data_IF_283073372449
#
_entry.id   IF_283073372449
#
_cell.length_a   1.000
_cell.length_b   1.000
_cell.length_c   1.000
_cell.angle_alpha   90.00
_cell.angle_beta   90.00
_cell.angle_gamma   90.00
#
_symmetry.space_group_name_H-M   'P 1'
#
loop_
_entity.id
_entity.type
_entity.pdbx_description
1 polymer ?
#
# COMPACT_ATOMS: atom_id res chain seq x y z
N UNK A 1 -2.11 -16.85 -7.60
CA UNK A 1 -3.64 -15.94 -7.77
C UNK A 1 -3.94 -15.35 -6.95
N UNK A 2 -3.57 -15.54 -5.62
CA UNK A 2 -3.97 -14.32 -4.46
C UNK A 2 -3.22 -12.67 -4.60
N UNK A 3 -2.02 -13.18 -5.37
CA UNK A 3 -1.19 -12.09 -5.56
C UNK A 3 -1.34 -11.27 -6.88
N UNK A 4 -2.30 -11.76 -8.09
CA UNK A 4 -2.63 -11.72 -9.28
C UNK A 4 -3.59 -10.28 -8.63
N UNK A 5 -4.50 -10.79 -8.02
CA UNK A 5 -6.02 -10.54 -7.40
C UNK A 5 -5.38 -9.32 -6.50
N UNK A 6 -5.10 -9.62 -5.44
CA UNK A 6 -4.03 -8.46 -4.33
C UNK A 6 -3.60 -7.00 -5.47
N UNK A 7 -2.47 -7.53 -6.12
CA UNK A 7 -1.80 -6.70 -6.88
C UNK A 7 -3.03 -5.77 -8.03
N UNK A 8 -3.78 -6.44 -8.82
CA UNK A 8 -5.01 -5.78 -9.72
C UNK A 8 -5.68 -5.18 -9.35
N UNK A 9 -6.25 -5.38 -7.59
CA UNK A 9 -7.51 -4.54 -7.40
C UNK A 9 -6.37 -3.18 -6.45
N UNK A 10 -5.57 -4.13 -6.17
CA UNK A 10 -4.69 -1.99 -5.31
C UNK A 10 -4.23 -1.24 -6.59
N UNK A 11 -3.97 -1.78 -7.70
CA UNK A 11 -3.50 -0.85 -8.85
C UNK A 11 -4.69 -0.26 -8.86
N UNK A 12 -5.79 -0.92 -9.03
CA UNK A 12 -7.06 -0.02 -9.26
C UNK A 12 -7.45 0.77 -8.87
N UNK A 13 -7.43 0.64 -7.08
CA UNK A 13 -7.68 1.37 -6.37
C UNK A 13 -6.65 2.37 -6.07
N UNK A 14 -5.40 2.70 -6.32
CA UNK A 14 -4.33 3.61 -6.58
C UNK A 14 -4.90 4.88 -7.69
N UNK A 15 -5.41 3.57 -8.79
CA UNK A 15 -5.26 4.70 -10.42
C UNK A 15 -6.72 5.10 -10.02
N UNK A 16 -7.56 4.91 -9.19
CA UNK A 16 -8.84 5.78 -9.20
C UNK A 16 -8.82 6.95 -7.95
N UNK A 17 -7.91 6.82 -7.75
CA UNK A 17 -6.88 7.79 -6.04
C UNK A 17 -6.57 9.49 -7.04
N UNK A 18 -5.87 8.45 -8.46
CA UNK A 18 -4.85 9.45 -9.00
C UNK A 18 -6.31 10.36 -9.78
N UNK A 19 -7.33 9.79 -9.69
CA UNK A 19 -8.57 10.88 -10.35
C UNK A 19 -9.11 11.92 -9.86
N UNK A 20 -8.91 11.55 -8.15
CA UNK A 20 -9.48 13.00 -7.24
C UNK A 20 -8.93 13.88 -6.87
N UNK A 21 -9.23 14.80 -7.14
CA UNK A 21 -9.36 16.75 -6.77
C UNK A 21 -8.91 16.19 -5.60
N UNK A 22 -7.73 17.21 -5.79
CA UNK A 22 -6.46 17.81 -4.24
C UNK A 22 -7.51 19.20 -3.71
N UNK A 23 -7.79 19.45 -2.82
CA UNK A 23 -8.24 20.34 -2.09
C UNK A 23 -7.26 21.19 -1.49
N UNK A 24 -7.16 22.72 -1.74
CA UNK A 24 -6.32 23.09 -0.78
C UNK A 24 -7.01 23.74 0.56
N UNK A 25 -6.89 23.50 1.76
CA UNK A 25 -7.50 24.54 3.15
C UNK A 25 -5.89 25.20 3.54
N UNK A 26 -5.96 26.22 3.71
CA UNK A 26 -5.14 26.88 4.09
C UNK A 26 -3.76 26.68 3.74
N UNK A 27 -3.75 26.33 2.43
CA UNK A 27 -2.02 26.29 1.78
C UNK A 27 -1.30 25.02 2.13
N UNK A 28 -2.10 23.86 3.20
CA UNK A 28 -2.09 23.00 3.26
C UNK A 28 -3.04 21.88 1.87
N UNK A 29 -2.16 21.00 0.72
CA UNK A 29 -2.78 20.09 0.20
C UNK A 29 -3.62 19.03 1.10
N UNK A 30 -4.90 19.18 1.07
CA UNK A 30 -5.51 18.06 1.33
C UNK A 30 -5.84 17.17 0.56
N UNK A 31 -5.36 16.27 -0.01
CA UNK A 31 -5.56 15.07 -1.02
C UNK A 31 -6.76 13.71 -0.28
N UNK A 32 -7.14 14.10 -1.14
CA UNK A 32 -8.71 12.71 -0.53
C UNK A 32 -7.72 11.54 -1.04
N UNK A 33 -7.39 10.89 0.45
CA UNK A 33 -5.96 10.37 0.72
C UNK A 33 -6.25 8.78 0.54
N UNK A 34 -5.49 7.83 -0.40
CA UNK A 34 -5.53 6.78 -1.01
C UNK A 34 -6.79 5.71 -0.65
N UNK A 35 -7.49 5.42 -1.52
CA UNK A 35 -8.73 4.48 -0.87
C UNK A 35 -8.55 2.94 -0.23
N UNK A 36 -7.75 3.14 0.75
CA UNK A 36 -6.93 1.66 1.33
C UNK A 36 -7.86 0.21 1.42
N UNK A 37 -8.90 0.37 1.60
CA UNK A 37 -10.10 -0.52 2.03
C UNK A 37 -9.92 -1.62 1.21
N UNK A 38 -9.80 -1.66 -0.32
CA UNK A 38 -9.84 -2.65 -1.31
C UNK A 38 -8.36 -3.39 -1.22
N UNK A 39 -7.21 -2.97 -0.46
CA UNK A 39 -6.47 -3.82 -0.46
C UNK A 39 -6.48 -4.13 0.75
N UNK A 40 -7.20 -4.02 2.46
CA UNK A 40 -7.08 -3.72 3.22
C UNK A 40 -7.82 -5.03 3.78
N UNK A 41 -9.00 -4.67 3.01
CA UNK A 41 -10.26 -6.23 2.89
C UNK A 41 -9.75 -7.21 2.22
N UNK A 42 -9.05 -7.37 1.22
CA UNK A 42 -8.75 -8.16 0.17
C UNK A 42 -7.40 -9.33 1.10
N UNK A 43 -6.66 -8.45 1.28
CA UNK A 43 -5.16 -8.59 1.62
C UNK A 43 -5.11 -9.97 3.02
N UNK A 44 -5.65 -9.25 4.12
CA UNK A 44 -6.32 -9.82 5.30
C UNK A 44 -6.79 -10.68 5.19
N UNK A 45 -7.95 -11.36 3.87
CA UNK A 45 -8.00 -12.81 3.98
C UNK A 45 -7.08 -14.00 3.26
N UNK A 46 -5.92 -13.49 3.04
CA UNK A 46 -4.73 -14.66 2.69
C UNK A 46 -3.84 -14.85 3.71
N UNK A 47 -3.60 -14.42 4.38
CA UNK A 47 -2.03 -13.91 6.03
C UNK A 47 -1.24 -14.93 4.69
N UNK A 48 -0.85 -13.91 3.72
CA UNK A 48 0.51 -14.47 3.24
C UNK A 48 1.32 -13.53 2.53
N UNK A 49 2.97 -13.85 3.02
CA UNK A 49 3.70 -12.83 2.66
C UNK A 49 3.71 -12.63 0.84
N UNK A 50 3.25 -13.51 0.36
CA UNK A 50 2.90 -12.84 -1.49
C UNK A 50 1.70 -12.13 -1.49
N UNK A 51 0.76 -11.74 -0.73
CA UNK A 51 -0.42 -10.84 -0.61
C UNK A 51 -0.03 -9.67 0.01
N UNK A 52 0.95 -9.81 0.56
CA UNK A 52 1.44 -8.32 1.49
C UNK A 52 2.62 -8.07 0.13
N UNK A 53 3.09 -8.65 -0.75
CA UNK A 53 4.11 -8.11 -1.57
C UNK A 53 3.68 -7.72 -2.86
N UNK A 54 2.27 -8.06 -3.11
CA UNK A 54 1.26 -7.91 -4.35
C UNK A 54 0.98 -6.36 -3.99
N UNK A 55 0.60 -5.80 -2.67
CA UNK A 55 -0.04 -4.29 -2.43
C UNK A 55 1.45 -3.30 -3.05
N UNK A 56 2.21 -2.73 -2.93
CA UNK A 56 3.31 -2.09 -3.50
C UNK A 56 4.13 -2.81 -4.82
N UNK A 57 3.90 -3.99 -5.57
CA UNK A 57 3.83 -4.38 -6.73
C UNK A 57 2.30 -3.70 -7.64
N UNK A 58 1.26 -3.63 -6.77
CA UNK A 58 0.08 -3.39 -7.80
C UNK A 58 0.42 -1.53 -8.04
N UNK A 59 0.68 -0.53 -7.02
CA UNK A 59 1.27 0.53 -6.99
C UNK A 59 2.31 0.71 -8.07
N UNK A 60 3.26 -0.25 -8.35
CA UNK A 60 4.61 -0.14 -9.27
C UNK A 60 4.02 -0.43 -10.65
N UNK A 61 3.63 -1.38 -10.73
CA UNK A 61 3.01 -1.75 -12.44
C UNK A 61 1.75 -0.89 -12.65
N UNK A 62 0.78 -0.30 -12.21
CA UNK A 62 -0.18 0.61 -12.40
C UNK A 62 -0.07 1.50 -11.94
N UNK A 63 0.58 2.24 -10.98
CA UNK A 63 0.53 3.58 -10.79
C UNK A 63 1.82 4.85 -11.19
N UNK A 64 2.97 3.32 -11.16
CA UNK A 64 4.25 3.96 -12.14
C UNK A 64 4.44 3.71 -13.27
N UNK A 65 4.78 2.38 -13.66
CA UNK A 65 4.92 2.16 -15.19
C UNK A 65 4.24 2.26 -16.01
N UNK A 66 3.04 1.61 -15.93
CA UNK A 66 1.71 2.55 -16.73
C UNK A 66 1.63 3.60 -17.15
N UNK A 67 1.51 4.24 -15.91
CA UNK A 67 1.71 5.91 -16.23
C UNK A 67 2.43 6.38 -16.67
N UNK A 68 3.81 5.95 -16.72
CA UNK A 68 4.87 6.18 -17.24
C UNK A 68 5.75 7.56 -16.40
N UNK A 69 5.80 7.18 -15.09
CA UNK A 69 6.39 7.27 -14.25
C UNK A 69 7.25 6.85 -13.35
N UNK A 70 7.89 5.44 -13.75
CA UNK A 70 8.60 4.72 -12.92
C UNK A 70 9.86 5.16 -12.40
N UNK A 71 10.26 4.32 -11.33
CA UNK A 71 11.96 4.80 -10.96
C UNK A 71 12.27 3.63 -10.07
N UNK A 72 12.88 2.85 -10.57
CA UNK A 72 13.55 1.53 -10.07
C UNK A 72 14.40 1.40 -8.60
N UNK A 73 14.72 2.27 -7.93
CA UNK A 73 15.11 2.63 -6.35
C UNK A 73 14.33 3.06 -6.12
N UNK A 74 13.50 4.41 -6.15
CA UNK A 74 12.31 4.63 -5.37
C UNK A 74 11.27 3.74 -5.10
N UNK A 75 11.12 2.26 -6.06
CA UNK A 75 9.55 1.89 -6.27
C UNK A 75 10.47 0.84 -4.65
N UNK A 76 11.33 0.69 -4.74
CA UNK A 76 12.19 0.08 -3.16
C UNK A 76 11.94 0.42 -2.03
N UNK A 77 11.09 1.54 -1.62
CA UNK A 77 11.00 1.55 -0.58
C UNK A 77 9.66 1.39 -0.45
N UNK A 78 8.85 1.47 -1.16
CA UNK A 78 7.31 1.02 -0.78
C UNK A 78 7.49 -0.79 -0.79
N UNK A 79 8.10 -0.93 -1.78
CA UNK A 79 8.03 -2.80 -1.81
C UNK A 79 8.85 -3.26 -0.26
N UNK A 80 9.70 -2.18 0.15
CA UNK A 80 10.25 -2.93 1.50
C UNK A 80 8.98 -2.86 2.72
N UNK A 81 8.83 -1.60 2.86
CA UNK A 81 7.94 -0.99 3.99
C UNK A 81 6.65 -1.05 4.11
N UNK A 82 6.25 -0.79 3.12
CA UNK A 82 4.72 -2.16 3.16
C UNK A 82 4.35 -3.24 3.08
N UNK A 83 5.23 -3.74 2.18
CA UNK A 83 5.17 -5.43 2.40
C UNK A 83 5.54 -5.47 3.45
N UNK A 84 6.32 -5.11 4.55
CA UNK A 84 6.83 -5.54 5.93
C UNK A 84 5.93 -5.18 6.61
N UNK A 85 5.24 -4.17 7.15
CA UNK A 85 4.32 -3.33 7.82
C UNK A 85 2.96 -4.50 7.37
N UNK A 86 2.39 -4.76 6.29
CA UNK A 86 1.36 -5.94 6.43
C UNK A 86 1.92 -7.00 6.88
N UNK A 87 3.04 -7.56 6.75
CA UNK A 87 3.48 -8.91 7.13
C UNK A 87 3.53 -9.46 8.49
N UNK A 88 3.85 -8.05 9.17
CA UNK A 88 4.20 -7.92 10.53
C UNK A 88 2.58 -7.99 10.96
N UNK A 89 1.66 -6.81 10.63
CA UNK A 89 0.51 -6.49 11.15
C UNK A 89 -0.22 -8.32 10.92
N UNK A 90 -0.95 -8.94 9.89
CA UNK A 90 -0.91 -10.45 9.27
C UNK A 90 -0.94 -11.46 10.81
N UNK A 91 0.65 -11.38 11.25
CA UNK A 91 0.55 -12.13 12.78
C UNK A 91 0.08 -12.14 13.69
N UNK A 92 -0.40 -10.67 13.48
CA UNK A 92 -0.77 -10.30 14.97
C UNK A 92 -2.76 -10.77 15.04
N UNK A 93 -2.93 -11.11 14.01
CA UNK A 93 -4.64 -12.03 13.53
C UNK A 93 -4.41 -12.81 14.32
N UNK A 94 -5.73 -12.75 15.72
CA UNK A 94 -6.15 -13.82 16.23
C UNK A 94 -7.38 -14.30 15.77
N UNK A 95 -8.74 -13.44 15.57
CA UNK A 95 -9.81 -14.12 15.21
C UNK A 95 -10.47 -13.43 13.95
N UNK A 96 -10.07 -14.33 12.80
CA UNK A 96 -10.52 -13.28 11.55
C UNK A 96 -12.28 -13.29 11.69
N UNK A 97 -12.91 -13.49 12.27
CA UNK A 97 -13.85 -13.63 12.76
C UNK A 97 -14.48 -12.00 13.08
N UNK A 98 -13.21 -11.43 13.99
CA UNK A 98 -13.25 -10.63 14.70
C UNK A 98 -12.92 -9.14 13.73
N UNK A 99 -14.29 -8.71 12.98
CA UNK A 99 -13.65 -7.85 11.99
C UNK A 99 -13.55 -6.43 12.98
N UNK A 100 -13.70 -5.94 14.00
CA UNK A 100 -12.99 -4.67 14.88
C UNK A 100 -11.55 -5.35 14.89
N UNK A 101 -11.26 -6.20 15.44
CA UNK A 101 -9.19 -6.36 15.23
C UNK A 101 -8.82 -6.37 13.93
N UNK A 102 -9.93 -6.96 12.95
CA UNK A 102 -9.19 -6.79 11.26
C UNK A 102 -9.00 -5.35 10.59
N UNK A 103 -9.74 -4.42 11.37
CA UNK A 103 -9.98 -3.26 10.82
C UNK A 103 -9.06 -2.21 11.07
N UNK A 104 -9.08 -2.73 13.08
CA UNK A 104 -7.33 -2.34 13.79
C UNK A 104 -6.67 -2.48 13.06
N UNK A 105 -6.25 -3.85 12.99
CA UNK A 105 -5.04 -4.23 12.26
C UNK A 105 -4.71 -3.73 10.74
N UNK A 106 -5.75 -3.46 10.11
CA UNK A 106 -5.33 -2.66 8.92
C UNK A 106 -5.06 -1.16 8.68
N UNK A 107 -5.97 -0.52 10.10
CA UNK A 107 -5.29 0.77 10.24
C UNK A 107 -3.88 0.37 10.75
N UNK A 108 -3.27 -0.17 11.99
CA UNK A 108 -1.74 -0.54 12.13
C UNK A 108 -0.70 -0.44 10.88
N UNK A 109 -1.67 -1.32 10.12
CA UNK A 109 0.06 -1.20 9.24
C UNK A 109 -0.30 -0.07 8.32
N UNK A 110 -1.05 0.55 7.91
CA UNK A 110 -1.14 1.95 7.30
C UNK A 110 -0.30 3.24 8.21
N UNK A 111 -0.98 3.04 9.41
CA UNK A 111 0.40 3.87 10.20
C UNK A 111 1.26 3.17 10.25
N UNK A 112 2.22 2.11 10.47
CA UNK A 112 3.46 2.03 9.82
C UNK A 112 3.76 2.45 8.93
N UNK A 113 3.26 2.16 7.99
CA UNK A 113 3.93 2.91 6.39
C UNK A 113 3.67 4.11 6.78
N UNK A 114 3.24 5.06 6.70
CA UNK A 114 3.12 6.44 7.02
C UNK A 114 4.04 6.86 7.91
N UNK A 115 4.23 6.23 9.47
CA UNK A 115 5.43 6.45 10.08
C UNK A 115 7.07 6.18 9.54
N UNK A 116 6.80 5.23 8.88
CA UNK A 116 8.22 4.80 8.08
C UNK A 116 8.41 5.91 7.43
N UNK A 117 7.62 6.11 5.77
CA UNK A 117 7.74 7.39 4.97
C UNK A 117 8.25 8.45 5.63
N UNK A 118 7.47 8.79 6.68
CA UNK A 118 8.00 10.20 7.82
C UNK A 118 9.58 10.12 7.44
N UNK A 119 9.79 9.14 8.71
CA UNK A 119 11.33 9.25 9.16
C UNK A 119 12.14 9.22 7.65
N UNK A 120 11.78 8.33 6.70
CA UNK A 120 12.84 7.95 5.45
C UNK A 120 13.20 9.84 4.92
N UNK A 121 11.54 10.33 4.71
CA UNK A 121 11.59 11.73 3.73
C UNK A 121 11.98 12.75 4.84
N UNK A 122 12.23 12.56 5.81
CA UNK A 122 12.82 13.47 6.82
C UNK A 122 14.22 12.86 6.98
N UNK A 123 14.77 11.79 6.99
CA UNK A 123 16.07 11.35 6.72
C UNK A 123 16.46 11.46 5.33
N UNK A 124 16.03 12.08 3.96
CA UNK A 124 16.44 12.07 3.06
C UNK A 124 16.75 13.63 2.76
N UNK A 125 15.55 14.41 3.65
CA UNK A 125 16.16 15.73 3.20
C UNK A 125 17.41 16.19 3.98
N UNK A 126 18.01 15.42 5.19
CA UNK A 126 18.88 15.98 5.95
C UNK A 126 20.75 15.60 4.86
N UNK A 127 20.22 14.59 3.87
CA UNK A 127 21.29 14.18 3.31
C UNK A 127 20.98 15.04 1.51
N UNK A 128 19.89 15.29 1.28
CA UNK A 128 20.08 16.42 0.23
C UNK A 128 20.54 17.80 0.02
N UNK A 129 20.39 18.32 1.07
CA UNK A 129 20.80 19.61 1.44
C UNK A 129 22.31 19.72 1.85
N UNK A 130 22.55 20.53 0.83
CA UNK A 130 24.56 20.64 0.90
C UNK A 130 24.63 21.70 2.62
N UNK A 131 23.83 23.33 2.31
CA UNK A 131 24.08 23.94 3.56
C UNK A 131 22.76 23.92 4.56
N UNK A 132 22.53 23.29 5.26
CA UNK A 132 21.58 23.03 6.66
C UNK A 132 21.37 24.54 6.99
N UNK A 133 22.44 24.22 7.63
CA UNK A 133 22.81 25.70 8.77
C UNK A 133 22.88 26.87 7.70
N UNK A 134 22.45 27.38 6.61
CA UNK A 134 22.45 28.16 6.15
C UNK A 134 20.62 28.92 6.34
N UNK A 135 19.65 27.86 6.86
CA UNK A 135 18.34 28.39 7.04
C UNK A 135 17.89 27.68 8.83
N UNK A 136 17.70 28.25 10.15
CA UNK A 136 17.72 27.63 10.87
C UNK A 136 16.29 26.99 10.89
N UNK A 137 15.28 27.24 10.45
CA UNK A 137 14.40 27.31 10.66
C UNK A 137 13.58 26.01 9.64
N UNK A 138 14.60 25.35 8.78
CA UNK A 138 14.25 24.63 7.76
C UNK A 138 13.82 22.97 8.28
N UNK A 139 15.19 22.67 9.33
CA UNK A 139 15.07 21.26 9.66
C UNK A 139 13.61 21.10 10.66
N UNK A 140 12.96 22.27 11.31
CA UNK A 140 11.92 22.26 12.19
C UNK A 140 10.68 22.22 11.27
N UNK A 141 10.35 22.67 10.19
CA UNK A 141 9.69 23.00 9.22
C UNK A 141 8.98 21.66 8.31
N UNK A 142 10.77 21.01 7.96
CA UNK A 142 10.65 19.57 7.23
C UNK A 142 10.13 18.62 8.32
N UNK A 143 10.47 18.52 9.54
CA UNK A 143 9.90 17.40 10.54
C UNK A 143 8.41 17.91 11.07
N UNK A 144 7.88 19.19 10.85
CA UNK A 144 6.31 19.46 10.70
C UNK A 144 5.51 19.24 9.66
N UNK A 145 5.92 19.69 8.73
CA UNK A 145 5.27 19.41 7.31
C UNK A 145 5.29 17.77 7.41
N UNK A 146 5.85 17.60 6.93
CA UNK A 146 6.58 15.41 6.49
C UNK A 146 5.63 15.16 7.81
N UNK A 147 5.53 15.49 9.04
CA UNK A 147 4.67 14.53 10.07
C UNK A 147 3.20 15.06 10.37
N UNK A 148 2.78 16.55 9.83
CA UNK A 148 1.46 16.51 9.47
C UNK A 148 1.42 15.90 8.27
N UNK A 149 1.46 15.65 7.34
CA UNK A 149 1.37 14.64 5.94
C UNK A 149 1.21 13.57 6.04
N UNK A 150 2.04 12.49 7.27
CA UNK A 150 1.80 11.64 7.46
C UNK A 150 0.61 11.25 8.48
N UNK A 151 0.19 11.83 9.61
CA UNK A 151 -0.80 12.14 10.26
C UNK A 151 -1.70 12.34 10.06
N UNK A 152 -1.86 12.96 8.38
CA UNK A 152 -3.54 12.98 7.74
C UNK A 152 -3.73 11.92 7.23
N UNK A 153 -2.64 11.09 6.48
CA UNK A 153 -2.47 9.87 5.79
C UNK A 153 -3.01 8.77 6.57
N UNK A 154 -2.67 8.65 7.69
CA UNK A 154 -3.17 7.79 8.91
C UNK A 154 -4.55 7.75 9.24
N UNK A 155 -4.90 9.11 9.58
CA UNK A 155 -5.82 8.77 9.78
C UNK A 155 -7.30 8.96 8.29
N UNK A 156 -6.73 9.71 7.28
CA UNK A 156 -7.89 9.40 6.39
C UNK A 156 -7.51 8.33 5.68
N UNK A 157 -6.28 7.98 4.87
CA UNK A 157 -6.55 6.95 4.27
C UNK A 157 -6.45 5.54 5.42
N UNK A 158 -6.07 5.63 6.72
CA UNK A 158 -5.98 4.47 7.41
C UNK A 158 -7.47 4.51 8.36
N UNK A 159 -8.35 5.45 8.55
CA UNK A 159 -9.45 5.04 9.37
C UNK A 159 -10.61 5.12 7.83
N UNK A 160 -10.92 6.70 7.67
CA UNK A 160 -12.17 6.98 6.84
C UNK A 160 -12.26 5.99 5.25
N UNK A 161 -11.00 6.20 4.83
CA UNK A 161 -10.81 5.25 3.18
C UNK A 161 -10.13 3.64 3.93
N UNK A 162 -10.24 3.27 4.77
CA UNK A 162 -9.33 1.81 5.14
C UNK A 162 -10.21 1.45 6.33
N UNK A 163 -9.92 1.75 7.59
CA UNK A 163 -10.83 1.01 8.14
C UNK A 163 -12.03 0.72 8.67
N UNK A 164 -12.40 1.92 8.36
CA UNK A 164 -14.15 1.88 8.14
C UNK A 164 -15.08 1.49 6.85
N UNK A 165 -14.74 0.80 5.68
CA UNK A 165 -14.90 0.97 4.65
C UNK A 165 -14.74 -0.93 5.13
N UNK A 166 -13.44 -1.31 5.50
CA UNK A 166 -12.85 -2.93 5.74
C UNK A 166 -14.14 -3.54 7.13
N UNK A 167 -14.55 -2.02 8.04
CA UNK A 167 -15.78 -3.34 8.55
C UNK A 167 -17.16 -3.78 8.11
N UNK A 168 -17.46 -3.40 7.12
CA UNK A 168 -18.36 -3.92 6.34
C UNK A 168 -17.78 -4.54 4.86
N UNK A 169 -16.95 -4.78 4.59
CA UNK A 169 -16.06 -5.42 3.02
C UNK A 169 -15.87 -6.46 3.84
N UNK A 170 -14.71 -6.60 4.43
CA UNK A 170 -14.22 -7.95 4.83
C UNK A 170 -15.36 -9.03 5.21
N UNK A 171 -16.03 -8.79 6.15
CA UNK A 171 -17.27 -10.15 6.22
C UNK A 171 -18.07 -10.45 5.26
N UNK A 172 -18.02 -9.32 4.30
CA UNK A 172 -19.05 -9.73 2.86
C UNK A 172 -18.48 -10.60 1.80
N UNK A 173 -17.13 -10.41 1.67
CA UNK A 173 -15.45 -11.13 0.77
C UNK A 173 -15.26 -12.67 1.64
N UNK A 174 -14.66 -12.24 3.09
CA UNK A 174 -14.60 -13.68 3.59
C UNK A 174 -15.45 -14.82 3.44
N UNK A 175 -14.72 -15.98 3.11
CA UNK A 175 -15.24 -17.43 2.91
C UNK A 175 -15.68 -17.39 1.25
N UNK A 176 -15.87 -16.32 0.46
CA UNK A 176 -16.03 -15.92 -0.95
C UNK A 176 -15.04 -15.98 -1.98
N UNK A 177 -14.16 -14.94 -1.13
CA UNK A 177 -12.92 -15.04 -2.37
C UNK A 177 -11.81 -16.22 -2.13
N UNK A 178 -11.42 -16.36 -0.80
CA UNK A 178 -10.26 -17.56 -0.72
C UNK A 178 -10.37 -19.15 -1.70
N UNK A 179 -12.25 -19.00 -1.63
CA UNK A 179 -12.33 -20.84 -2.12
C UNK A 179 -12.42 -20.27 -3.27
N UNK A 180 -12.76 -19.29 -4.09
CA UNK A 180 -12.57 -19.14 -5.60
C UNK A 180 -11.19 -18.91 -5.85
N UNK A 181 -10.20 -18.73 -5.51
CA UNK A 181 -8.36 -18.90 -5.41
C UNK A 181 -8.42 -20.07 -5.10
N UNK A 182 -9.16 -21.41 -4.60
CA UNK A 182 -8.90 -22.54 -4.37
C UNK A 182 -8.21 -22.59 -3.15
N UNK A 183 -8.10 -21.59 -2.40
CA UNK A 183 -7.51 -21.26 -0.25
C UNK A 183 -8.70 -21.62 0.41
N UNK A 184 -8.70 -21.64 1.71
CA UNK A 184 -9.39 -22.17 2.49
C UNK A 184 -9.65 -20.86 3.23
N UNK A 185 -10.79 -20.46 3.76
CA UNK A 185 -11.10 -19.16 4.69
C UNK A 185 -9.84 -19.30 5.71
N UNK A 186 -9.55 -17.99 6.46
CA UNK A 186 -8.19 -17.58 7.12
C UNK A 186 -9.08 -18.27 8.54
N UNK A 187 -8.11 -19.68 9.54
CA UNK A 187 -8.61 -19.75 10.83
C UNK A 187 -8.15 -19.09 11.91
N UNK A 188 -8.68 -18.85 12.91
CA UNK A 188 -8.18 -18.48 13.80
C UNK A 188 -7.07 -18.91 14.68
N UNK A 189 -6.36 -18.21 15.49
CA UNK A 189 -5.38 -18.73 16.46
C UNK A 189 -5.31 -18.89 17.77
N UNK A 190 -5.12 -19.77 18.46
CA UNK A 190 -4.82 -19.82 19.53
C UNK A 190 -3.92 -18.95 20.35
N UNK A 191 -3.97 -18.69 21.55
CA UNK A 191 -3.14 -17.76 22.62
C UNK A 191 -2.43 -16.28 22.04
N UNK A 192 -1.70 -15.71 22.92
CA UNK A 192 -1.65 -14.00 22.90
C UNK A 192 -1.63 -13.75 21.03
N UNK A 193 -2.02 -12.43 21.40
CA UNK A 193 -1.80 -11.26 19.74
C UNK A 193 -0.31 -11.60 19.24
N UNK A 194 0.75 -11.31 20.07
CA UNK A 194 2.03 -11.08 20.25
C UNK A 194 2.79 -12.16 20.56
N UNK A 195 3.64 -12.55 19.46
CA UNK A 195 3.92 -14.19 19.61
C UNK A 195 5.62 -13.67 19.36
N UNK A 196 6.80 -15.02 19.52
CA UNK A 196 7.94 -14.83 18.76
C UNK A 196 8.13 -14.95 17.15
N UNK A 197 6.88 -15.08 16.66
CA UNK A 197 6.94 -14.73 15.12
C UNK A 197 6.48 -13.61 14.79
N UNK A 198 5.87 -12.95 15.42
CA UNK A 198 5.50 -11.38 15.17
C UNK A 198 6.79 -10.70 15.95
N UNK A 199 6.88 -11.05 16.95
CA UNK A 199 8.40 -10.57 17.66
C UNK A 199 9.59 -10.12 16.24
N UNK A 200 10.03 -11.40 15.87
CA UNK A 200 10.51 -11.45 14.27
C UNK A 200 10.46 -10.42 13.53
N UNK A 201 8.98 -10.86 13.32
CA UNK A 201 8.49 -9.66 11.69
C UNK A 201 8.65 -8.05 12.32
N UNK A 202 8.44 -7.92 13.23
CA UNK A 202 8.61 -6.20 13.86
C UNK A 202 10.15 -6.21 13.63
N UNK A 203 10.85 -7.24 14.28
CA UNK A 203 12.39 -6.52 13.90
C UNK A 203 12.70 -6.68 12.34
N UNK A 204 12.38 -7.53 11.89
CA UNK A 204 12.75 -7.35 10.48
C UNK A 204 12.10 -6.00 9.53
N UNK A 205 11.36 -5.17 9.96
CA UNK A 205 10.31 -4.08 9.72
C UNK A 205 11.32 -3.39 9.85
N UNK A 206 12.02 -3.09 11.64
CA UNK A 206 12.77 -2.15 11.78
C UNK A 206 14.05 -2.45 11.00
N UNK A 207 14.67 -3.31 10.93
CA UNK A 207 16.08 -3.83 10.25
C UNK A 207 15.94 -3.29 8.86
N UNK A 208 15.01 -3.76 8.51
CA UNK A 208 14.90 -3.11 6.90
C UNK A 208 14.32 -1.84 6.41
N UNK A 209 13.86 -1.18 7.24
CA UNK A 209 14.21 0.76 7.11
C UNK A 209 15.11 1.20 6.69
N UNK A 210 16.48 1.15 7.27
CA UNK A 210 17.44 1.67 6.71
C UNK A 210 17.83 1.06 5.76
N UNK A 211 17.53 0.20 4.96
CA UNK A 211 18.12 -0.40 3.47
C UNK A 211 16.72 0.28 2.63
N UNK A 212 15.16 1.07 2.97
CA UNK A 212 14.56 1.52 2.49
C UNK A 212 15.22 3.04 1.60
N UNK A 213 15.74 3.48 3.15
CA UNK A 213 16.25 4.73 3.28
C UNK A 213 17.12 5.36 2.24
N UNK A 214 18.27 3.88 2.48
CA UNK A 214 19.48 3.41 1.56
C UNK A 214 18.57 4.29 -0.13
N UNK A 215 17.49 3.06 -0.03
CA UNK A 215 17.49 3.32 -2.17
C UNK A 215 16.56 4.51 -1.93
N UNK A 216 15.69 4.98 -1.31
CA UNK A 216 14.98 6.43 -1.79
C UNK A 216 16.33 7.27 -1.54
N UNK A 217 17.02 7.64 -0.91
CA UNK A 217 18.13 8.64 -0.83
C UNK A 217 19.01 8.39 -2.34
N UNK A 218 19.43 6.88 -2.38
CA UNK A 218 20.33 7.10 -3.55
C UNK A 218 19.20 7.38 -5.42
N UNK A 219 18.05 7.10 -4.89
CA UNK A 219 16.82 7.34 -6.07
C UNK A 219 16.88 9.14 -6.90
N UNK A 220 17.17 9.49 -5.42
CA UNK A 220 17.20 10.93 -5.70
C UNK A 220 18.38 11.77 -6.43
N UNK A 221 19.29 11.18 -5.68
CA UNK A 221 20.93 11.29 -5.69
C UNK A 221 21.96 11.31 -6.92
N UNK A 222 21.20 10.00 -7.36
CA UNK A 222 21.76 9.15 -8.95
C UNK A 222 20.53 9.49 -10.05
N UNK A 223 20.18 9.92 -10.07
CA UNK A 223 19.30 10.76 -10.96
C UNK A 223 18.13 8.82 -11.71
N UNK A 224 18.47 7.88 -10.77
CA UNK A 224 17.21 6.87 -10.66
C UNK A 224 18.13 5.81 -11.63
N UNK A 225 18.85 4.58 -11.02
CA UNK A 225 19.46 3.57 -11.59
C UNK A 225 18.71 2.93 -13.27
N UNK A 226 17.18 2.60 -12.75
CA UNK A 226 16.82 2.74 -14.02
C UNK A 226 14.99 3.23 -13.80
N UNK A 227 15.19 3.90 -15.35
CA UNK A 227 13.78 4.95 -14.93
C UNK A 227 13.05 5.08 -16.57
N UNK A 228 11.59 4.82 -15.87
CA UNK A 228 10.51 5.10 -17.42
C UNK A 228 9.58 6.23 -17.53
N UNK A 229 10.10 7.17 -18.04
CA UNK A 229 9.26 8.03 -18.18
C UNK A 229 8.99 8.61 -19.53
N UNK A 230 8.06 7.74 -19.97
CA UNK A 230 7.95 8.26 -21.97
C UNK A 230 6.90 9.43 -21.88
N UNK A 231 6.60 10.07 -20.88
CA UNK A 231 5.35 11.19 -21.03
C UNK A 231 3.83 10.80 -21.11
N UNK A 232 3.20 10.00 -21.08
CA UNK A 232 2.10 9.55 -21.61
C UNK A 232 1.25 10.60 -21.21
N UNK A 233 0.93 11.25 -19.99
CA UNK A 233 -0.05 11.86 -19.18
C UNK A 233 -0.01 13.40 -19.90
N UNK A 234 1.46 13.42 -20.32
CA UNK A 234 1.67 14.87 -20.90
C UNK A 234 1.15 14.79 -22.52
N UNK A 235 1.40 13.61 -23.11
CA UNK A 235 1.12 13.41 -24.62
C UNK A 235 -0.50 13.32 -24.43
N UNK A 236 -1.44 12.48 -23.44
CA UNK A 236 -2.67 11.96 -23.88
C UNK A 236 -3.42 12.66 -23.63
N UNK A 237 -3.31 13.50 -21.75
CA UNK A 237 -3.71 14.21 -20.83
C UNK A 237 -4.10 13.46 -20.39
N UNK A 238 -5.09 13.87 -18.96
CA UNK A 238 -5.90 13.45 -17.83
C UNK A 238 -6.23 11.91 -18.20
N UNK A 239 -6.88 11.90 -19.45
CA UNK A 239 -7.91 10.54 -19.57
C UNK A 239 -7.01 9.57 -20.09
N UNK A 240 -5.77 9.63 -20.27
CA UNK A 240 -4.71 8.48 -19.90
C UNK A 240 -4.69 7.51 -19.01
N UNK A 241 -5.32 8.11 -17.83
CA UNK A 241 -5.49 7.47 -16.44
C UNK A 241 -6.16 6.05 -16.50
N UNK A 242 -7.28 6.65 -17.17
CA UNK A 242 -8.23 5.23 -17.47
C UNK A 242 -7.60 4.14 -18.13
N UNK A 243 -6.63 4.44 -18.89
CA UNK A 243 -5.97 3.15 -19.47
C UNK A 243 -5.55 1.75 -17.98
N UNK A 244 -4.39 2.42 -17.21
CA UNK A 244 -3.68 1.34 -16.13
C UNK A 244 -5.45 0.82 -15.32
N UNK A 245 -6.62 2.04 -15.29
CA UNK A 245 -7.93 1.52 -14.87
C UNK A 245 -8.36 0.33 -15.38
N UNK A 246 -8.41 0.61 -16.86
CA UNK A 246 -9.51 -0.28 -17.40
C UNK A 246 -8.47 -2.10 -17.63
N UNK A 247 -6.77 -1.40 -17.43
CA UNK A 247 -6.14 -3.26 -17.31
C UNK A 247 -6.16 -3.16 -16.10
N UNK A 248 -6.05 -2.45 -14.92
CA UNK A 248 -6.39 -3.53 -13.82
C UNK A 248 -7.74 -4.09 -12.91
N UNK A 249 -8.73 -3.33 -13.79
CA UNK A 249 -10.01 -4.05 -13.70
C UNK A 249 -10.14 -5.26 -14.70
N UNK A 250 -9.76 -5.20 -16.20
CA UNK A 250 -10.19 -6.72 -16.81
C UNK A 250 -8.78 -7.32 -15.90
N UNK A 251 -7.55 -7.24 -15.42
CA UNK A 251 -7.36 -8.32 -14.88
C UNK A 251 -7.74 -8.98 -13.44
N UNK A 252 -8.04 -7.90 -12.71
CA UNK A 252 -9.04 -8.03 -11.41
C UNK A 252 -10.28 -8.79 -11.43
N UNK A 253 -11.39 -8.42 -12.55
CA UNK A 253 -12.56 -9.34 -12.58
C UNK A 253 -12.15 -10.33 -13.53
N UNK A 254 -11.59 -10.42 -14.83
CA UNK A 254 -11.48 -11.37 -15.61
C UNK A 254 -10.57 -13.13 -14.96
N UNK A 255 -9.86 -12.59 -13.83
CA UNK A 255 -9.56 -13.13 -12.93
C UNK A 255 -10.65 -14.00 -12.43
N UNK A 256 -11.63 -13.12 -11.17
CA UNK A 256 -13.00 -13.34 -10.53
C UNK A 256 -13.44 -14.27 -11.61
N UNK A 257 -13.81 -14.25 -13.24
CA UNK A 257 -15.26 -14.72 -13.51
C UNK A 257 -14.13 -15.60 -14.23
N UNK A 258 -13.39 -15.86 -14.35
CA UNK A 258 -12.32 -17.37 -15.26
C UNK A 258 -12.45 -18.22 -14.21
N UNK A 259 -12.41 -17.87 -12.64
CA UNK A 259 -12.67 -18.50 -11.62
C UNK A 259 -13.95 -19.17 -10.92
N UNK A 260 -14.71 -18.42 -11.37
CA UNK A 260 -16.21 -18.94 -10.83
C UNK A 260 -16.75 -20.01 -11.95
N UNK A 261 -16.30 -19.76 -13.79
CA UNK A 261 -16.31 -20.66 -14.47
C UNK A 261 -15.90 -22.09 -14.18
N UNK A 262 -14.72 -22.14 -13.60
CA UNK A 262 -13.74 -22.98 -13.54
C UNK A 262 -14.50 -23.78 -12.05
N UNK A 263 -15.30 -23.75 -11.05
CA UNK A 263 -15.55 -23.77 -9.79
C UNK A 263 -17.20 -24.65 -10.56
N UNK A 264 -17.35 -23.68 -11.12
CA UNK A 264 -19.13 -24.07 -11.59
C UNK A 264 -19.08 -25.33 -12.63
N UNK A 265 -18.00 -25.65 -13.33
CA UNK A 265 -18.13 -26.79 -14.35
C UNK A 265 -16.69 -28.20 -14.12
N UNK A 266 -16.69 -27.86 -12.30
CA UNK A 266 -16.65 -28.85 -11.45
C UNK A 266 -17.53 -29.13 -10.54
N UNK A 267 -18.24 -29.07 -10.70
CA UNK A 267 -20.04 -29.42 -10.03
C UNK A 267 -20.83 -29.84 -10.73
N UNK A 268 -21.01 -29.56 -12.17
CA UNK A 268 -21.27 -30.67 -13.20
C UNK A 268 -20.75 -31.74 -13.99
#
# INVERSE_FOLDING_TARGET
MAFILVMSLHGLQSMITELLPEFSIGGLGVSIGPFWFVAMSVVLLFRSFWACLAIPVGGIVFGEILIGDFSALGAVEGLIVVTLSWFFVMSLITDPKNVKQIAALGFLAKAMEETAAWFIDVGKFYIGVEELEAISWLPETVWATEGIGALLQIIIAGVVFGAIPTLFLYPRLRGKIEPLLGMSPLEGRDGPMFTRTSLKRLIAWVALIPVAFAFETLSETSGGLITFTPEFVETYGQAFLFVPIAIAAVISFGLVAYRQRKVDGLQD
#
